data_IF_035021380697
#
_entry.id   IF_035021380697
#
_cell.length_a   1.000
_cell.length_b   1.000
_cell.length_c   1.000
_cell.angle_alpha   90.00
_cell.angle_beta   90.00
_cell.angle_gamma   90.00
#
_symmetry.space_group_name_H-M   'P 1'
#
loop_
_entity.id
_entity.type
_entity.pdbx_description
1 polymer ?
#
# COMPACT_ATOMS: atom_id res chain seq x y z
N UNK A 1 16.26 22.17 -14.97
CA UNK A 1 15.31 21.24 -15.07
C UNK A 1 14.33 21.40 -13.41
N UNK A 2 12.93 20.84 -13.80
CA UNK A 2 11.99 21.26 -12.58
C UNK A 2 12.05 20.23 -11.73
N UNK A 3 11.85 20.76 -10.26
CA UNK A 3 11.76 19.91 -9.11
C UNK A 3 10.98 18.58 -9.34
N UNK A 4 9.51 19.12 -9.95
CA UNK A 4 8.89 18.52 -9.66
C UNK A 4 9.42 17.04 -10.97
N UNK A 5 9.32 17.39 -12.02
CA UNK A 5 10.37 16.24 -12.84
C UNK A 5 11.46 15.17 -12.09
N UNK A 6 12.26 16.11 -11.56
CA UNK A 6 13.31 15.30 -10.63
C UNK A 6 12.44 14.55 -9.32
N UNK A 7 11.45 14.60 -8.51
CA UNK A 7 11.11 14.14 -7.60
C UNK A 7 10.30 12.72 -8.69
N UNK A 8 9.81 13.11 -9.48
CA UNK A 8 9.00 11.82 -10.30
C UNK A 8 10.24 11.05 -10.74
N UNK A 9 11.28 11.50 -10.88
CA UNK A 9 11.97 10.12 -11.82
C UNK A 9 13.04 9.64 -11.40
N UNK A 10 13.32 10.11 -10.08
CA UNK A 10 13.78 9.25 -8.59
C UNK A 10 13.00 8.27 -8.64
N UNK A 11 11.29 8.62 -8.10
CA UNK A 11 11.03 7.19 -7.38
C UNK A 11 10.28 6.35 -8.55
N UNK A 12 10.46 6.68 -10.20
CA UNK A 12 10.29 5.33 -10.81
C UNK A 12 11.52 5.07 -10.66
N UNK A 13 12.34 5.20 -10.52
CA UNK A 13 13.72 4.63 -10.35
C UNK A 13 13.43 3.45 -8.99
N UNK A 14 13.12 4.41 -8.02
CA UNK A 14 13.24 3.28 -7.00
C UNK A 14 12.12 2.51 -7.04
N UNK A 15 10.85 2.57 -7.59
CA UNK A 15 9.58 1.76 -7.91
C UNK A 15 10.38 0.54 -8.85
N UNK A 16 11.41 0.91 -9.93
CA UNK A 16 11.37 -0.31 -10.50
C UNK A 16 12.79 -1.27 -9.54
N UNK A 17 13.41 -0.52 -9.05
CA UNK A 17 14.31 -1.57 -8.06
C UNK A 17 13.56 -2.33 -7.00
N UNK A 18 12.52 -1.57 -7.01
CA UNK A 18 11.54 -2.64 -6.57
C UNK A 18 10.80 -3.53 -6.52
N UNK A 19 10.44 -3.24 -8.19
CA UNK A 19 10.07 -4.46 -8.70
C UNK A 19 10.76 -5.81 -8.94
N UNK A 20 11.77 -5.68 -9.15
CA UNK A 20 12.99 -6.17 -9.36
C UNK A 20 12.87 -7.69 -8.29
N UNK A 21 12.60 -7.39 -6.93
CA UNK A 21 12.52 -7.99 -5.85
C UNK A 21 11.02 -8.45 -5.26
N UNK A 22 10.14 -7.64 -5.48
CA UNK A 22 8.36 -7.52 -5.20
C UNK A 22 7.77 -8.06 -6.46
N UNK A 23 7.79 -9.60 -6.29
CA UNK A 23 6.63 -10.39 -7.57
C UNK A 23 5.53 -10.69 -6.36
N UNK A 24 4.28 -10.46 -6.87
CA UNK A 24 2.82 -11.42 -6.32
C UNK A 24 2.92 -12.92 -6.49
N UNK A 25 2.64 -13.62 -5.89
CA UNK A 25 2.25 -15.05 -5.89
C UNK A 25 1.10 -15.14 -5.10
N UNK A 26 0.50 -15.97 -5.61
CA UNK A 26 -0.67 -16.60 -5.04
C UNK A 26 -0.51 -16.84 -3.13
N UNK A 27 0.57 -17.21 -2.57
CA UNK A 27 1.25 -17.58 -1.54
C UNK A 27 1.82 -16.08 -0.65
N UNK A 28 2.15 -15.18 -1.16
CA UNK A 28 2.50 -14.13 -0.94
C UNK A 28 2.25 -12.79 -1.82
N UNK A 29 1.09 -12.45 -1.99
CA UNK A 29 0.57 -11.94 -2.89
C UNK A 29 1.50 -10.30 -2.91
N UNK A 30 1.27 -9.52 -3.23
CA UNK A 30 1.92 -7.88 -3.41
C UNK A 30 1.21 -6.99 -2.89
N UNK A 31 1.35 -6.26 -1.80
CA UNK A 31 0.39 -4.95 -1.63
C UNK A 31 1.39 -3.91 -2.12
N UNK A 32 0.59 -3.06 -3.21
CA UNK A 32 0.98 -2.34 -4.04
C UNK A 32 -0.23 -0.91 -3.10
N UNK A 33 0.84 0.34 -3.00
CA UNK A 33 0.68 1.65 -2.68
C UNK A 33 0.57 2.85 -2.97
N UNK A 34 -0.35 3.13 -3.22
CA UNK A 34 -0.12 4.62 -4.28
C UNK A 34 -0.53 5.73 -3.22
N UNK A 35 0.01 6.96 -3.16
CA UNK A 35 -0.18 8.35 -2.47
C UNK A 35 -0.31 9.46 -3.29
N UNK A 36 -1.57 9.87 -3.04
CA UNK A 36 -1.62 11.57 -3.26
C UNK A 36 -1.42 12.67 -2.65
N UNK A 37 -1.77 14.02 -2.99
CA UNK A 37 -1.52 14.89 -1.51
C UNK A 37 -2.46 14.33 -0.90
N UNK A 38 -3.75 14.38 -1.11
CA UNK A 38 -4.81 14.01 -0.15
C UNK A 38 -5.05 12.62 -0.10
N UNK A 39 -4.98 11.76 -0.48
CA UNK A 39 -5.48 10.32 -0.28
C UNK A 39 -4.33 9.16 -0.45
N UNK A 40 -4.82 7.88 0.06
CA UNK A 40 -3.61 7.21 0.26
C UNK A 40 -4.21 5.72 -0.07
N UNK A 41 -4.13 4.76 -1.39
CA UNK A 41 -4.69 4.01 -1.49
C UNK A 41 -3.86 2.67 -1.29
N UNK A 42 -4.10 1.58 -0.98
CA UNK A 42 -4.03 0.20 -1.23
C UNK A 42 -4.46 -1.02 -1.84
N UNK A 43 -3.64 -1.95 -2.59
CA UNK A 43 -4.42 -3.06 -3.21
C UNK A 43 -3.33 -4.47 -2.79
N UNK A 44 -3.92 -5.52 -2.59
CA UNK A 44 -3.22 -6.65 -2.53
C UNK A 44 -3.85 -7.53 -3.65
N UNK A 45 -2.67 -7.42 -4.52
CA UNK A 45 -2.29 -8.48 -5.94
C UNK A 45 -2.01 -9.61 -6.11
N UNK A 46 -2.58 -10.59 -6.92
CA UNK A 46 -1.51 -11.60 -7.34
C UNK A 46 -1.92 -11.32 -8.82
N UNK A 47 0.02 -11.84 -8.97
CA UNK A 47 0.55 -11.23 -9.78
C UNK A 47 0.48 -11.89 -11.17
N UNK A 48 0.25 -13.80 -10.76
CA UNK A 48 0.02 -14.48 -11.76
C UNK A 48 -1.20 -14.52 -11.86
N UNK A 49 -2.09 -14.56 -11.10
CA UNK A 49 -3.60 -13.79 -12.15
C UNK A 49 -4.24 -12.90 -12.31
N UNK A 50 -3.51 -11.86 -12.14
CA UNK A 50 -3.36 -10.68 -12.79
C UNK A 50 -4.91 -10.15 -11.91
N UNK A 51 -5.04 -10.72 -10.69
CA UNK A 51 -6.48 -10.52 -9.80
C UNK A 51 -6.15 -9.54 -8.64
N UNK A 52 -6.72 -8.18 -8.29
CA UNK A 52 -6.81 -7.66 -6.89
C UNK A 52 -7.69 -8.62 -6.17
N UNK A 53 -6.89 -9.04 -5.01
CA UNK A 53 -7.79 -10.04 -3.80
C UNK A 53 -8.62 -8.83 -3.33
N UNK A 54 -8.01 -7.99 -3.01
CA UNK A 54 -8.83 -7.10 -2.05
C UNK A 54 -8.04 -5.55 -1.99
N UNK A 55 -8.66 -4.60 -1.35
CA UNK A 55 -8.36 -3.02 -1.29
C UNK A 55 -8.96 -2.53 -0.50
N UNK A 56 -8.58 -1.05 -0.15
CA UNK A 56 -8.31 0.17 1.05
C UNK A 56 -8.46 0.88 0.18
N UNK A 57 -9.09 1.84 0.89
CA UNK A 57 -8.53 3.52 0.52
C UNK A 57 -8.84 4.89 1.42
N UNK A 58 -8.29 5.54 1.43
CA UNK A 58 -9.29 7.34 2.55
C UNK A 58 -9.91 7.31 2.16
N UNK A 59 -10.63 7.28 0.58
CA UNK A 59 -12.13 7.91 0.11
C UNK A 59 -12.94 6.81 0.96
N UNK A 60 -12.96 6.06 1.50
CA UNK A 60 -14.37 5.33 1.78
C UNK A 60 -14.54 5.77 2.87
N UNK A 61 -15.88 5.58 2.70
CA UNK A 61 -16.97 5.96 3.72
C UNK A 61 -17.11 5.68 5.13
N UNK A 62 -17.34 4.26 4.80
CA UNK A 62 -16.56 3.54 6.38
C UNK A 62 -15.93 3.95 7.15
N UNK A 63 -14.28 4.40 7.10
CA UNK A 63 -13.45 4.95 7.82
C UNK A 63 -14.05 6.28 8.16
N UNK A 64 -14.90 6.76 7.77
CA UNK A 64 -15.43 8.18 8.56
C UNK A 64 -14.07 8.97 9.06
N UNK A 65 -13.14 9.36 7.71
CA UNK A 65 -11.95 10.17 8.26
C UNK A 65 -12.51 11.20 8.57
N UNK A 66 -12.48 12.38 9.16
CA UNK A 66 -12.13 13.63 9.36
C UNK A 66 -11.05 14.37 8.30
N UNK A 67 -9.87 13.61 7.91
CA UNK A 67 -9.04 14.11 7.23
C UNK A 67 -8.26 12.98 6.82
N UNK A 68 -7.93 13.01 5.18
CA UNK A 68 -7.63 11.86 4.65
C UNK A 68 -5.90 11.91 3.86
N UNK A 69 -5.42 13.14 4.31
CA UNK A 69 -4.38 13.35 3.98
C UNK A 69 -2.95 12.89 5.13
N UNK A 70 -3.38 12.77 6.33
CA UNK A 70 -2.35 12.38 7.22
C UNK A 70 -1.97 10.88 8.01
N UNK A 71 -1.31 10.86 8.67
CA UNK A 71 -0.76 9.43 8.94
C UNK A 71 -1.74 8.64 9.81
N UNK A 72 -2.50 9.08 10.69
CA UNK A 72 -3.49 8.47 10.85
C UNK A 72 -5.01 7.78 10.05
N UNK A 73 -5.04 8.85 9.37
CA UNK A 73 -6.24 8.32 7.80
C UNK A 73 -5.36 7.02 7.41
N UNK A 74 -3.72 7.28 7.01
CA UNK A 74 -3.00 5.74 6.30
C UNK A 74 -3.15 4.89 7.31
N UNK A 75 -3.16 4.86 9.09
CA UNK A 75 -2.98 3.92 9.50
C UNK A 75 -4.48 3.21 9.45
N UNK A 76 -5.46 3.90 9.40
CA UNK A 76 -7.02 3.39 9.28
C UNK A 76 -7.16 2.42 8.05
N UNK A 77 -6.55 2.85 7.20
CA UNK A 77 -6.18 2.72 5.67
C UNK A 77 -5.63 0.97 5.79
N UNK A 78 -4.50 0.74 6.34
CA UNK A 78 -3.89 -0.39 6.92
C UNK A 78 -4.77 -1.34 7.82
N UNK A 79 -5.09 -0.83 8.11
CA UNK A 79 -6.13 -1.46 9.46
C UNK A 79 -7.17 -2.13 8.71
N UNK A 80 -7.65 -1.03 7.76
CA UNK A 80 -8.63 -2.26 7.36
C UNK A 80 -8.64 -2.68 6.02
N UNK A 81 -7.37 -2.97 5.41
CA UNK A 81 -6.55 -3.75 4.34
C UNK A 81 -6.30 -4.87 4.93
N UNK A 82 -5.98 -4.86 6.47
CA UNK A 82 -5.52 -5.85 6.98
C UNK A 82 -6.72 -7.13 7.54
N UNK A 83 -7.37 -6.37 7.76
CA UNK A 83 -8.72 -6.78 8.27
C UNK A 83 -9.07 -7.56 6.37
N UNK A 84 -9.50 -6.92 5.37
CA UNK A 84 -9.94 -7.70 4.43
C UNK A 84 -9.06 -8.38 3.43
N UNK A 85 -7.57 -8.67 4.10
CA UNK A 85 -7.14 -9.35 3.59
C UNK A 85 -7.13 -11.14 4.32
N UNK A 86 -7.28 -11.01 5.69
CA UNK A 86 -7.48 -11.65 6.56
C UNK A 86 -9.19 -12.29 5.90
N UNK A 87 -9.92 -11.49 5.85
CA UNK A 87 -11.14 -12.27 5.26
C UNK A 87 -10.84 -13.03 3.89
N UNK A 88 -9.70 -12.51 3.13
CA UNK A 88 -9.67 -13.53 1.74
C UNK A 88 -8.58 -14.16 1.95
N UNK A 89 -8.33 -14.50 2.95
CA UNK A 89 -7.35 -15.90 3.37
C UNK A 89 -5.91 -15.22 2.99
N UNK A 90 -5.64 -14.29 2.97
CA UNK A 90 -4.49 -13.61 2.62
C UNK A 90 -3.48 -13.58 4.23
N UNK A 91 -2.37 -14.45 4.38
CA UNK A 91 -1.53 -14.73 5.65
C UNK A 91 -0.31 -13.85 5.76
N UNK A 92 0.26 -13.50 4.35
CA UNK A 92 1.70 -12.79 4.45
C UNK A 92 1.22 -12.28 2.86
N UNK A 93 2.05 -10.87 2.68
CA UNK A 93 2.57 -10.46 1.57
C UNK A 93 3.68 -9.73 1.51
N UNK A 94 4.21 -9.09 -0.04
CA UNK A 94 5.08 -8.77 -0.15
C UNK A 94 4.94 -7.06 -0.51
N UNK A 95 5.59 -6.45 -0.12
CA UNK A 95 5.19 -4.78 0.34
C UNK A 95 5.76 -4.17 -0.81
N UNK A 96 5.23 -3.48 -1.89
CA UNK A 96 5.84 -2.56 -2.62
C UNK A 96 5.22 -1.25 -2.78
N UNK A 97 5.99 -0.08 -2.00
CA UNK A 97 5.92 1.07 -1.89
C UNK A 97 5.49 1.58 -2.75
N UNK A 98 5.88 1.20 -3.97
CA UNK A 98 5.35 1.78 -5.72
C UNK A 98 6.68 3.22 -5.91
N UNK A 99 7.72 3.21 -5.25
CA UNK A 99 8.85 4.01 -5.27
C UNK A 99 8.75 5.30 -4.48
N UNK A 100 7.87 5.65 -3.66
CA UNK A 100 7.54 5.99 -2.34
C UNK A 100 8.89 5.96 -1.29
N UNK A 101 9.08 6.43 -0.81
CA UNK A 101 9.99 6.64 0.55
C UNK A 101 9.16 6.12 1.60
N UNK A 102 9.64 4.63 2.51
CA UNK A 102 9.09 4.12 3.37
C UNK A 102 9.42 5.22 5.13
N UNK A 103 8.35 6.12 4.35
CA UNK A 103 8.04 7.26 5.94
C UNK A 103 6.82 7.77 6.11
N UNK A 104 6.18 8.53 7.00
CA UNK A 104 4.89 9.19 7.47
C UNK A 104 4.12 7.91 6.80
N UNK A 105 2.96 8.46 6.12
CA UNK A 105 1.61 7.39 5.58
C UNK A 105 2.13 5.72 5.34
N UNK A 106 3.23 5.71 4.66
CA UNK A 106 3.31 4.71 4.07
C UNK A 106 3.75 3.57 5.02
N UNK A 107 4.99 4.20 6.49
CA UNK A 107 4.70 3.96 7.41
C UNK A 107 3.79 3.50 8.21
N UNK A 108 2.68 4.32 8.62
CA UNK A 108 1.24 4.35 9.36
C UNK A 108 0.52 3.05 8.62
N UNK A 109 0.34 2.98 7.98
CA UNK A 109 -0.47 2.10 6.92
C UNK A 109 0.71 1.11 6.85
N UNK A 110 2.03 0.21 6.79
CA UNK A 110 2.54 -0.82 6.86
C UNK A 110 2.36 -1.19 8.09
N UNK A 111 2.41 -0.40 9.59
CA UNK A 111 2.44 -0.66 11.21
C UNK A 111 1.18 -0.82 11.26
N UNK A 112 -0.08 -0.49 11.05
CA UNK A 112 -1.29 -0.71 11.35
C UNK A 112 -1.37 -2.48 10.02
N UNK A 113 -1.13 -1.89 9.27
CA UNK A 113 -1.39 -3.86 8.90
C UNK A 113 -0.60 -5.10 8.95
N UNK A 114 0.37 -4.78 9.58
CA UNK A 114 1.01 -5.86 10.17
C UNK A 114 0.12 -5.96 11.83
N UNK A 115 -0.12 -5.14 12.30
CA UNK A 115 -1.48 -5.13 13.80
C UNK A 115 -2.08 -6.22 13.36
N UNK A 116 -3.30 -6.08 12.04
CA UNK A 116 -4.21 -6.60 11.87
C UNK A 116 -3.76 -8.38 11.75
N UNK A 117 -2.32 -8.61 11.45
CA UNK A 117 -2.08 -10.14 11.53
C UNK A 117 -1.24 -10.32 10.23
N UNK A 118 -1.48 -9.24 9.17
CA UNK A 118 -0.22 -9.76 7.96
C UNK A 118 1.11 -9.89 8.44
N UNK A 119 1.89 -10.70 7.75
CA UNK A 119 3.12 -10.82 8.06
C UNK A 119 3.86 -10.47 6.32
N UNK A 120 5.12 -9.41 6.88
CA UNK A 120 6.02 -8.70 5.70
C UNK A 120 6.67 -8.46 6.45
#
# INVERSE_FOLDING_TARGET
MDKAKHKVARRSRRHIGIRKKVDGTPSRPRVSVYKSLNHIYAQVIDDLAGKTLCSASSLEKELKLAKTGNSAAAAAVGALLGQRAKAAGVKAVAFDRSGFKYHGRLKALADAARKEGLAF
#
